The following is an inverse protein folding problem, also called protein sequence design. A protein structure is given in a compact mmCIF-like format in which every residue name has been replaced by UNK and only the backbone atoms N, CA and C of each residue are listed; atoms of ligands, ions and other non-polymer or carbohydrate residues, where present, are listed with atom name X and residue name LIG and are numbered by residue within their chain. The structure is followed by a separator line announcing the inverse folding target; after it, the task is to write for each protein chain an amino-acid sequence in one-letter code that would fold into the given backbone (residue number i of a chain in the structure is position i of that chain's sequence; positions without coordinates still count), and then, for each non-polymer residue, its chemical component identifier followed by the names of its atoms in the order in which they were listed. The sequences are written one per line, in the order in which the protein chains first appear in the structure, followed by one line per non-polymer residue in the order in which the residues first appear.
data_IF_356796759416
#
_entry.id   IF_356796759416
#
_cell.length_a   1.000
_cell.length_b   1.000
_cell.length_c   1.000
_cell.angle_alpha   90.00
_cell.angle_beta   90.00
_cell.angle_gamma   90.00
#
_symmetry.space_group_name_H-M   'P 1'
#
loop_
_entity.id
_entity.type
_entity.pdbx_description
1 polymer ?
#
# COMPACT_ATOMS: atom_id res chain seq x y z
N UNK A 1 -3.07 -0.16 -31.25
CA UNK A 1 -3.75 0.93 -30.75
C UNK A 1 -3.07 1.42 -29.29
N UNK A 2 -1.51 1.92 -29.14
CA UNK A 2 -1.20 2.14 -28.46
C UNK A 2 -1.05 3.46 -28.12
N UNK A 3 -0.60 4.21 -27.17
CA UNK A 3 -0.89 6.01 -26.57
C UNK A 3 0.63 6.70 -26.51
N UNK A 4 1.61 6.62 -28.02
CA UNK A 4 2.41 7.38 -28.50
C UNK A 4 2.64 7.57 -29.60
N UNK A 5 1.69 8.48 -30.07
CA UNK A 5 1.55 9.63 -31.26
C UNK A 5 1.31 10.71 -31.29
N UNK A 6 2.25 11.48 -30.25
CA UNK A 6 2.40 12.87 -30.46
C UNK A 6 3.83 13.39 -29.91
N UNK A 7 4.95 13.23 -29.94
CA UNK A 7 6.07 14.06 -29.76
C UNK A 7 6.86 14.23 -30.70
N UNK A 8 7.27 15.24 -31.23
CA UNK A 8 8.46 15.35 -32.26
C UNK A 8 9.56 14.86 -32.11
N UNK A 9 10.54 14.39 -33.24
CA UNK A 9 11.72 13.76 -33.64
C UNK A 9 12.52 14.89 -32.59
N UNK A 10 13.45 14.98 -32.06
CA UNK A 10 14.63 15.74 -31.53
C UNK A 10 15.57 15.23 -31.06
N UNK A 11 16.58 15.14 -32.68
CA UNK A 11 17.47 14.74 -32.17
C UNK A 11 18.54 15.51 -30.62
N UNK A 12 19.13 14.65 -29.85
CA UNK A 12 19.68 15.07 -28.70
C UNK A 12 20.85 14.09 -28.51
N UNK A 13 21.91 13.28 -28.84
CA UNK A 13 22.96 12.49 -28.26
C UNK A 13 23.40 12.94 -26.88
N UNK A 14 22.77 12.36 -25.94
CA UNK A 14 23.34 12.13 -24.70
C UNK A 14 22.75 10.77 -23.92
N UNK A 15 23.56 10.13 -23.50
CA UNK A 15 23.73 8.80 -23.06
C UNK A 15 22.76 8.82 -21.46
N UNK A 16 22.58 10.59 -21.09
CA UNK A 16 21.91 10.15 -19.79
C UNK A 16 20.67 10.66 -19.68
N UNK A 17 20.16 11.00 -21.23
CA UNK A 17 18.82 10.93 -21.41
C UNK A 17 18.19 9.81 -21.22
N UNK A 18 18.72 8.67 -21.96
CA UNK A 18 18.73 7.31 -21.85
C UNK A 18 18.31 6.51 -20.85
N UNK A 19 19.21 6.80 -20.02
CA UNK A 19 18.68 6.37 -18.63
C UNK A 19 17.55 6.89 -17.61
N UNK A 20 17.60 8.19 -17.88
CA UNK A 20 16.07 9.04 -17.36
C UNK A 20 15.40 8.21 -18.21
N UNK A 21 15.01 8.42 -19.45
CA UNK A 21 13.51 7.22 -19.99
C UNK A 21 13.37 6.10 -20.14
N UNK A 22 14.60 5.51 -19.59
CA UNK A 22 14.67 3.57 -19.07
C UNK A 22 14.04 3.56 -17.72
N UNK A 23 14.64 4.33 -16.94
CA UNK A 23 14.28 3.97 -15.24
C UNK A 23 12.63 4.76 -15.15
N UNK A 24 12.30 5.92 -16.23
CA UNK A 24 11.00 6.41 -15.90
C UNK A 24 9.51 5.57 -16.36
N UNK A 25 10.47 4.32 -18.00
CA UNK A 25 9.57 2.97 -18.25
C UNK A 25 9.27 2.24 -17.61
N UNK A 26 10.47 1.63 -17.07
CA UNK A 26 10.44 0.37 -16.17
C UNK A 26 10.23 0.89 -15.23
N UNK A 27 10.48 1.59 -14.55
CA UNK A 27 9.37 2.00 -12.93
C UNK A 27 7.74 2.04 -13.33
N UNK A 28 7.96 2.80 -14.73
CA UNK A 28 6.03 3.11 -15.18
C UNK A 28 5.16 1.70 -15.13
N UNK A 29 6.36 0.95 -15.81
CA UNK A 29 5.64 -0.32 -16.35
C UNK A 29 5.79 -1.19 -15.19
N UNK A 30 6.41 -1.39 -14.30
CA UNK A 30 6.39 -2.15 -13.05
C UNK A 30 5.48 -1.57 -12.17
N UNK A 31 5.73 -0.53 -11.93
CA UNK A 31 4.02 -0.10 -11.38
C UNK A 31 2.65 -0.31 -11.81
N UNK A 32 2.80 0.36 -12.73
CA UNK A 32 1.42 -0.33 -13.45
C UNK A 32 0.99 -1.81 -13.20
N UNK A 33 2.26 -2.83 -13.34
CA UNK A 33 2.21 -3.97 -13.27
C UNK A 33 1.33 -4.41 -11.77
N UNK A 34 2.14 -4.21 -10.42
CA UNK A 34 1.96 -3.81 -9.49
C UNK A 34 0.51 -3.46 -9.08
N UNK A 35 0.53 -2.52 -9.17
CA UNK A 35 -1.00 -1.49 -9.24
C UNK A 35 -2.27 -2.23 -9.61
N UNK A 36 -2.22 -3.26 -10.79
CA UNK A 36 -3.05 -3.74 -11.16
C UNK A 36 -3.12 -5.46 -10.98
N UNK A 37 -2.29 -6.12 -9.74
CA UNK A 37 -2.87 -7.02 -9.09
C UNK A 37 -3.84 -6.39 -7.56
N UNK A 38 -2.69 -5.03 -7.48
CA UNK A 38 -3.28 -4.71 -5.66
C UNK A 38 -5.50 -4.00 -6.26
N UNK A 39 -5.18 -3.37 -7.64
CA UNK A 39 -6.55 -3.00 -7.69
C UNK A 39 -7.57 -3.26 -7.39
N UNK A 40 -8.09 -4.77 -7.73
CA UNK A 40 -8.89 -5.32 -7.02
C UNK A 40 -9.53 -5.92 -5.57
N UNK A 41 -8.19 -5.41 -4.74
CA UNK A 41 -8.12 -5.72 -3.22
C UNK A 41 -8.59 -4.28 -3.28
N UNK A 42 -8.51 -2.94 -3.52
CA UNK A 42 -9.96 -1.66 -3.08
C UNK A 42 -11.16 -1.70 -3.64
N UNK A 43 -12.03 -2.78 -4.25
CA UNK A 43 -13.11 -2.72 -4.61
C UNK A 43 -13.83 -2.92 -3.32
N UNK A 44 -15.27 -2.47 -3.30
CA UNK A 44 -15.91 -1.70 -1.91
C UNK A 44 -15.83 -2.79 -1.21
N UNK A 45 -16.72 -3.80 -1.00
CA UNK A 45 -17.06 -5.33 -0.64
C UNK A 45 -15.53 -5.63 0.40
N UNK A 46 -14.17 -5.24 -0.81
CA UNK A 46 -12.84 -5.64 0.58
C UNK A 46 -12.74 -4.57 1.38
N UNK A 47 -13.09 -3.44 1.01
CA UNK A 47 -12.92 -1.63 1.66
C UNK A 47 -13.14 -2.39 2.96
N UNK A 48 -14.83 -2.81 3.47
CA UNK A 48 -15.88 -3.24 3.86
C UNK A 48 -14.84 -4.13 5.33
N UNK A 49 -14.23 -4.77 4.75
CA UNK A 49 -13.75 -5.78 5.51
C UNK A 49 -12.50 -5.00 5.83
N UNK A 50 -11.59 -3.72 5.57
CA UNK A 50 -10.23 -3.32 5.89
C UNK A 50 -11.52 -1.85 7.39
N UNK A 51 -12.35 -2.23 6.69
CA UNK A 51 -13.22 -1.06 8.28
C UNK A 51 -13.37 -1.95 9.69
N UNK A 52 -13.65 -2.99 9.23
CA UNK A 52 -14.14 -3.86 10.65
C UNK A 52 -12.97 -4.37 11.75
N UNK A 53 -11.48 -4.55 10.38
CA UNK A 53 -10.65 -4.40 11.21
C UNK A 53 -10.03 -3.68 12.06
N UNK A 54 -10.01 -2.33 11.56
CA UNK A 54 -9.16 -1.74 11.93
C UNK A 54 -10.33 -1.11 13.14
N UNK A 55 -11.63 -1.03 13.26
CA UNK A 55 -12.51 -0.99 14.29
C UNK A 55 -11.95 -1.78 15.86
N UNK A 56 -12.05 -2.93 15.08
CA UNK A 56 -11.29 -3.83 16.01
C UNK A 56 -9.96 -3.71 16.76
N UNK A 57 -9.09 -3.51 15.89
CA UNK A 57 -7.68 -3.15 16.74
C UNK A 57 -7.57 -1.99 17.29
N UNK A 58 -8.53 -1.02 16.51
CA UNK A 58 -8.60 0.56 17.83
C UNK A 58 -9.27 0.17 18.73
N UNK A 59 -10.01 -0.49 19.19
CA UNK A 59 -10.86 -0.69 20.59
C UNK A 59 -9.91 -1.43 21.31
N UNK A 60 -8.86 -2.74 20.63
CA UNK A 60 -8.34 -3.04 21.60
C UNK A 60 -6.91 -2.11 22.05
N UNK A 61 -6.69 -1.32 21.19
CA UNK A 61 -5.74 -0.24 21.45
C UNK A 61 -6.40 0.82 22.36
N UNK A 62 -7.36 1.27 22.28
CA UNK A 62 -8.20 2.03 23.43
C UNK A 62 -7.87 1.19 24.64
N UNK A 63 -8.48 -0.32 24.88
CA UNK A 63 -8.47 -0.78 26.11
C UNK A 63 -7.55 -1.01 26.53
N UNK A 64 -6.24 -1.33 25.83
CA UNK A 64 -4.77 -1.43 26.34
C UNK A 64 -4.35 0.14 27.07
N UNK A 65 -4.71 1.13 26.36
CA UNK A 65 -4.05 2.53 26.91
C UNK A 65 -5.14 2.50 28.51
N UNK A 66 -6.11 2.04 28.79
CA UNK A 66 -7.04 2.50 29.73
C UNK A 66 -6.91 1.81 30.85
N UNK A 67 -6.01 0.01 30.11
CA UNK A 67 -5.41 -0.66 31.44
C UNK A 67 -4.46 -0.27 31.69
N UNK A 68 -3.10 0.66 31.10
CA UNK A 68 -2.24 1.17 31.38
C UNK A 68 -2.16 1.88 32.35
N UNK A 69 -2.98 2.05 33.36
CA UNK A 69 -3.08 2.97 34.73
C UNK A 69 -1.82 3.40 35.07
N UNK A 70 -1.85 4.45 34.92
CA UNK A 70 -0.06 5.20 35.17
C UNK A 70 1.14 4.98 34.43
N UNK A 71 1.46 3.63 33.72
CA UNK A 71 2.23 3.33 33.12
C UNK A 71 2.28 4.21 31.99
N UNK A 72 3.39 5.60 31.69
CA UNK A 72 4.51 6.17 31.22
C UNK A 72 4.33 4.97 29.38
N UNK A 73 3.43 5.38 28.83
CA UNK A 73 3.63 4.55 27.68
C UNK A 73 5.00 4.95 26.79
N UNK A 74 5.91 4.38 27.49
CA UNK A 74 7.55 4.87 27.37
C UNK A 74 7.67 5.38 25.36
N UNK A 75 7.05 5.13 24.59
CA UNK A 75 7.15 5.29 23.47
C UNK A 75 5.76 5.36 22.92
N UNK A 76 5.19 5.98 22.60
CA UNK A 76 3.80 6.32 21.81
C UNK A 76 3.95 5.82 20.07
N UNK A 77 5.28 5.98 19.39
CA UNK A 77 5.62 5.80 18.01
C UNK A 77 5.55 4.03 17.83
N UNK A 78 5.88 3.20 18.68
CA UNK A 78 6.11 2.13 19.06
C UNK A 78 5.19 1.10 18.75
N UNK A 79 4.08 2.04 20.39
CA UNK A 79 2.99 1.88 20.45
C UNK A 79 1.71 2.05 19.34
N UNK A 80 1.72 2.59 18.43
CA UNK A 80 0.77 2.88 17.34
C UNK A 80 1.25 1.94 16.23
N UNK A 81 2.81 1.85 15.97
CA UNK A 81 2.94 1.46 15.47
C UNK A 81 2.70 0.03 15.21
N UNK A 82 2.94 -0.60 16.57
CA UNK A 82 2.09 -2.10 17.01
C UNK A 82 0.49 -2.48 16.49
N UNK A 83 -0.32 -1.57 16.91
CA UNK A 83 -1.75 -1.48 16.16
C UNK A 83 -1.81 -1.55 14.86
N UNK A 84 -1.37 -0.51 14.60
CA UNK A 84 -0.98 0.14 13.13
C UNK A 84 -0.44 -1.21 11.93
N UNK A 85 0.26 -2.02 12.50
CA UNK A 85 1.04 -3.49 11.69
C UNK A 85 -0.08 -4.52 11.61
N UNK A 86 -0.71 -5.10 13.22
CA UNK A 86 -1.58 -5.91 13.42
C UNK A 86 -3.18 -4.97 12.83
N UNK A 87 -3.52 -3.82 12.18
CA UNK A 87 -4.44 -3.63 11.36
C UNK A 87 -4.11 -4.40 9.79
N UNK A 88 -2.86 -3.67 9.35
CA UNK A 88 -2.38 -4.11 7.90
C UNK A 88 -2.18 -5.09 7.85
N UNK A 89 -1.61 -6.18 9.06
CA UNK A 89 -1.44 -7.48 9.09
C UNK A 89 -2.65 -8.43 8.93
N UNK A 90 -3.48 -8.16 10.14
CA UNK A 90 -5.02 -8.66 9.38
C UNK A 90 -5.57 -8.94 8.14
N UNK A 91 -5.36 -7.50 7.51
CA UNK A 91 -5.39 -7.61 6.17
C UNK A 91 -4.81 -8.79 4.98
N UNK A 92 -3.69 -8.94 5.30
CA UNK A 92 -2.99 -9.45 4.51
C UNK A 92 -3.70 -11.13 4.34
N UNK A 93 -4.44 -11.85 5.27
CA UNK A 93 -5.20 -12.44 5.32
C UNK A 93 -6.15 -12.51 4.50
N UNK A 94 -7.11 -11.48 4.66
CA UNK A 94 -8.17 -10.54 3.14
C UNK A 94 -7.76 -11.36 1.93
N UNK A 95 -6.58 -10.44 1.37
CA UNK A 95 -5.55 -10.10 0.57
C UNK A 95 -4.58 -11.50 -0.25
N UNK A 96 -4.47 -12.03 1.09
CA UNK A 96 -3.81 -13.98 0.39
C UNK A 96 -4.93 -14.83 0.12
N UNK A 97 -6.41 -14.45 0.68
CA UNK A 97 -7.88 -15.32 0.35
C UNK A 97 -8.44 -14.89 -0.62
N UNK A 98 -7.96 -14.08 -0.95
CA UNK A 98 -8.35 -12.96 -2.49
C UNK A 98 -7.77 -13.53 -3.60
N UNK A 99 -6.01 -13.46 -3.71
CA UNK A 99 -5.27 -14.25 -4.26
C UNK A 99 -5.04 -15.17 -4.48
N UNK A 100 -5.63 -15.97 -3.91
CA UNK A 100 -6.14 -17.64 -3.54
C UNK A 100 -7.09 -17.99 -4.31
N UNK A 101 -8.21 -16.96 -4.28
CA UNK A 101 -9.23 -17.34 -5.21
C UNK A 101 -9.50 -16.65 -7.02
N UNK A 102 -8.27 -17.59 -7.41
CA UNK A 102 -7.96 -17.47 -8.67
C UNK A 102 -7.75 -18.36 -9.58
#
# INVERSE_FOLDING_TARGET
KDCTSSFIPMLISNRHFKIVHCVVHVLGTMWQSQRKTLTPTFHFNILQRFVEIFDKESKNMVKSLKNAKGAVVKDLSSFISEYTLNGICGNYKIILNFLNIK
#
